data_IF_388422891969
#
_entry.id   IF_388422891969
#
_cell.length_a   1.000
_cell.length_b   1.000
_cell.length_c   1.000
_cell.angle_alpha   90.00
_cell.angle_beta   90.00
_cell.angle_gamma   90.00
#
_symmetry.space_group_name_H-M   'P 1'
#
loop_
_entity.id
_entity.type
_entity.pdbx_description
1 polymer ?
#
# COMPACT_ATOMS: atom_id res chain seq x y z
N UNK A 1 -57.21 3.52 25.41
CA UNK A 1 -56.10 2.01 24.78
C UNK A 1 -55.16 2.80 23.30
N UNK A 2 -54.00 3.25 23.96
CA UNK A 2 -53.46 3.82 22.82
C UNK A 2 -51.96 2.79 22.40
N UNK A 3 -52.43 1.83 21.25
CA UNK A 3 -51.09 1.28 20.79
C UNK A 3 -49.99 1.72 19.88
N UNK A 4 -48.96 1.92 21.01
CA UNK A 4 -47.44 1.96 20.26
C UNK A 4 -46.72 1.19 19.45
N UNK A 5 -47.20 1.10 18.16
CA UNK A 5 -46.22 0.47 17.26
C UNK A 5 -44.89 0.36 17.43
N UNK A 6 -43.68 -0.60 17.60
CA UNK A 6 -42.30 -0.48 17.42
C UNK A 6 -42.21 -0.71 16.36
N UNK A 7 -41.22 0.24 15.73
CA UNK A 7 -40.98 0.45 14.55
C UNK A 7 -40.03 -1.39 14.15
N UNK A 8 -40.24 -1.73 13.07
CA UNK A 8 -39.94 -2.95 12.55
C UNK A 8 -37.95 -2.41 12.40
N UNK A 9 -37.22 -3.67 13.01
CA UNK A 9 -36.14 -3.54 12.84
C UNK A 9 -36.13 -4.10 11.37
N UNK A 10 -34.71 -3.64 10.55
CA UNK A 10 -34.72 -3.32 9.15
C UNK A 10 -34.29 -4.72 8.72
N UNK A 11 -34.15 -6.11 7.87
CA UNK A 11 -33.47 -7.20 8.00
C UNK A 11 -31.81 -7.15 7.58
N UNK A 12 -31.54 -7.47 8.90
CA UNK A 12 -30.08 -7.33 8.71
C UNK A 12 -29.11 -8.29 7.58
N UNK A 13 -28.53 -7.17 6.64
CA UNK A 13 -28.06 -7.79 5.19
C UNK A 13 -27.01 -9.12 5.73
N UNK A 14 -27.44 -9.97 5.57
CA UNK A 14 -26.91 -11.32 6.02
C UNK A 14 -26.09 -11.32 4.61
N UNK A 15 -24.75 -11.07 4.54
CA UNK A 15 -23.90 -11.24 4.11
C UNK A 15 -23.74 -12.80 3.56
N UNK A 16 -23.68 -13.47 2.19
CA UNK A 16 -23.49 -14.78 2.14
C UNK A 16 -22.26 -15.54 2.56
N UNK A 17 -22.19 -16.77 3.53
CA UNK A 17 -21.63 -17.71 3.79
C UNK A 17 -20.50 -17.40 2.56
N UNK A 18 -19.38 -16.78 2.90
CA UNK A 18 -18.30 -17.06 1.64
C UNK A 18 -17.33 -17.86 2.45
N UNK A 19 -16.59 -18.92 1.66
CA UNK A 19 -15.49 -20.06 1.88
C UNK A 19 -14.14 -18.79 2.79
N UNK A 20 -14.02 -19.37 3.96
CA UNK A 20 -13.19 -18.81 4.61
C UNK A 20 -11.38 -18.32 4.10
N UNK A 21 -11.23 -17.00 4.19
CA UNK A 21 -10.13 -17.12 3.45
C UNK A 21 -8.13 -18.58 3.69
N UNK A 22 -7.84 -18.52 2.86
CA UNK A 22 -6.77 -19.38 3.49
C UNK A 22 -5.73 -18.76 4.02
N UNK A 23 -5.28 -18.94 5.44
CA UNK A 23 -4.25 -18.27 6.10
C UNK A 23 -2.91 -19.42 5.87
N UNK A 24 -1.72 -18.71 5.57
CA UNK A 24 -0.70 -19.33 6.05
C UNK A 24 0.11 -19.29 7.02
N UNK A 25 1.01 -20.54 6.99
CA UNK A 25 1.46 -21.09 8.33
C UNK A 25 2.18 -19.77 8.90
N UNK A 26 1.66 -20.00 10.71
CA UNK A 26 1.82 -18.48 11.47
C UNK A 26 1.06 -17.24 11.23
N UNK A 27 0.13 -17.15 9.93
CA UNK A 27 -0.75 -16.17 9.97
C UNK A 27 -2.02 -16.42 10.91
N UNK A 28 -2.29 -15.21 10.76
CA UNK A 28 -3.08 -14.88 11.81
C UNK A 28 -4.55 -13.89 10.83
N UNK A 29 -6.03 -13.90 10.84
CA UNK A 29 -6.70 -12.91 10.61
C UNK A 29 -7.16 -12.67 11.72
N UNK A 30 -7.67 -11.18 11.56
CA UNK A 30 -8.50 -10.58 12.57
C UNK A 30 -9.85 -9.57 12.55
N UNK A 31 -11.17 -9.39 12.74
CA UNK A 31 -11.61 -8.19 12.33
C UNK A 31 -11.68 -7.11 13.40
N UNK A 32 -11.25 -5.72 12.74
CA UNK A 32 -11.14 -4.86 13.95
C UNK A 32 -11.83 -3.65 13.42
N UNK A 33 -13.40 -3.72 14.16
CA UNK A 33 -14.48 -2.54 13.79
C UNK A 33 -13.96 -1.41 14.43
N UNK A 34 -14.07 -0.34 13.53
CA UNK A 34 -13.83 1.05 13.66
C UNK A 34 -15.14 1.88 13.45
N UNK A 35 -15.39 3.15 13.83
CA UNK A 35 -16.40 4.03 13.47
C UNK A 35 -16.51 4.32 12.47
N UNK A 36 -17.77 3.75 11.62
CA UNK A 36 -17.61 3.31 9.82
C UNK A 36 -16.60 2.87 8.65
N UNK A 37 -16.31 1.98 9.21
CA UNK A 37 -15.62 0.97 9.06
C UNK A 37 -14.81 -0.24 9.29
N UNK A 38 -15.08 -1.36 9.22
CA UNK A 38 -14.79 -2.75 9.44
C UNK A 38 -13.17 -3.12 8.72
N UNK A 39 -12.19 -3.38 9.15
CA UNK A 39 -11.03 -3.85 8.50
C UNK A 39 -10.49 -5.31 8.99
N UNK A 40 -10.32 -6.25 8.24
CA UNK A 40 -9.44 -7.58 7.89
C UNK A 40 -8.11 -7.13 8.32
N UNK A 41 -7.31 -7.62 9.24
CA UNK A 41 -5.94 -6.97 9.52
C UNK A 41 -5.42 -8.75 9.53
N UNK A 42 -4.55 -9.02 8.54
CA UNK A 42 -3.48 -10.47 8.81
C UNK A 42 -2.40 -9.68 9.50
N UNK A 43 -1.64 -10.74 10.34
CA UNK A 43 -0.83 -10.78 11.13
C UNK A 43 -0.27 -11.91 11.53
N UNK A 44 1.18 -11.38 11.73
CA UNK A 44 2.16 -12.70 11.89
C UNK A 44 2.79 -12.61 13.64
N UNK A 45 2.38 -13.60 14.09
CA UNK A 45 3.24 -13.28 15.44
C UNK A 45 4.77 -12.69 15.98
N UNK A 46 5.08 -11.93 16.41
CA UNK A 46 6.49 -10.73 16.47
C UNK A 46 7.02 -11.97 17.28
N UNK A 47 8.50 -11.93 16.48
CA UNK A 47 9.75 -12.96 17.06
C UNK A 47 9.99 -12.44 18.51
N UNK A 48 9.38 -11.45 18.74
CA UNK A 48 9.91 -10.95 20.10
C UNK A 48 9.13 -9.49 20.37
N UNK A 49 8.77 -9.34 21.96
CA UNK A 49 7.99 -8.38 22.04
C UNK A 49 8.38 -7.22 22.08
N UNK A 50 7.84 -6.12 21.75
CA UNK A 50 8.40 -4.77 21.30
C UNK A 50 8.84 -4.10 20.52
N UNK A 51 9.05 -5.00 19.49
CA UNK A 51 9.14 -4.85 17.81
C UNK A 51 7.95 -3.45 17.50
N UNK A 52 8.85 -2.87 16.50
CA UNK A 52 8.15 -1.75 15.96
C UNK A 52 6.88 -2.38 14.89
N UNK A 53 5.48 -1.48 14.77
CA UNK A 53 4.85 -2.04 13.86
C UNK A 53 5.37 -1.98 12.75
N UNK A 54 4.43 -2.90 11.64
CA UNK A 54 4.96 -2.38 9.83
C UNK A 54 3.25 -3.04 9.67
N UNK A 55 2.72 -1.47 8.92
CA UNK A 55 1.84 -1.99 8.06
C UNK A 55 1.89 -1.46 6.65
N UNK A 56 0.80 -3.02 6.24
CA UNK A 56 1.75 -3.28 4.68
C UNK A 56 -0.20 -2.88 4.15
N UNK A 57 0.06 -2.07 2.87
CA UNK A 57 -1.46 -1.74 2.41
C UNK A 57 -1.29 -2.08 0.70
N UNK A 58 -1.98 -3.05 0.20
CA UNK A 58 -2.00 -3.42 -0.80
C UNK A 58 -2.96 -2.88 -1.74
N UNK A 59 -2.88 -2.66 -3.27
CA UNK A 59 -3.14 -2.50 -4.74
C UNK A 59 -4.58 -2.87 -4.52
N UNK A 60 -5.09 -2.12 -5.96
CA UNK A 60 -5.89 -2.53 -6.64
C UNK A 60 -6.07 -3.73 -6.82
N UNK A 61 -7.46 -4.30 -6.15
CA UNK A 61 -8.09 -5.75 -6.53
C UNK A 61 -6.98 -6.77 -5.82
N UNK A 62 -6.51 -6.02 -5.12
CA UNK A 62 -5.77 -6.97 -4.48
C UNK A 62 -6.52 -7.29 -2.86
N UNK A 63 -5.18 -8.04 -1.63
CA UNK A 63 -6.02 -7.64 -0.22
C UNK A 63 -4.11 -8.16 0.76
N UNK A 64 -4.72 -8.56 2.05
CA UNK A 64 -2.95 -8.53 2.50
C UNK A 64 -2.28 -9.84 2.19
N UNK A 65 -3.16 -11.03 1.20
CA UNK A 65 -1.88 -11.81 1.55
C UNK A 65 -0.95 -11.07 0.24
N UNK A 66 -1.34 -10.21 -0.40
CA UNK A 66 0.25 -9.69 -1.54
C UNK A 66 1.24 -9.59 -0.38
N UNK A 67 1.34 -9.48 0.79
CA UNK A 67 2.72 -9.78 1.66
C UNK A 67 3.12 -10.50 2.02
N UNK A 68 2.24 -11.58 2.00
CA UNK A 68 2.25 -12.63 2.86
C UNK A 68 4.04 -13.57 2.49
N UNK A 69 4.33 -13.23 1.31
CA UNK A 69 5.92 -13.34 1.07
C UNK A 69 7.07 -12.82 1.42
N UNK A 70 6.40 -11.20 2.02
CA UNK A 70 7.49 -10.65 2.27
C UNK A 70 7.49 -10.73 3.95
N UNK A 71 6.13 -10.79 4.60
CA UNK A 71 6.49 -10.48 6.12
C UNK A 71 7.19 -11.24 7.13
N UNK A 72 7.26 -12.65 6.46
CA UNK A 72 8.09 -13.70 6.82
C UNK A 72 9.90 -13.16 7.52
N UNK A 73 10.20 -12.56 5.84
CA UNK A 73 11.75 -12.01 5.72
C UNK A 73 11.99 -10.75 6.69
N UNK A 74 10.91 -10.61 7.55
CA UNK A 74 11.19 -9.19 8.32
C UNK A 74 10.50 -9.36 9.86
N UNK A 75 10.12 -11.01 10.58
CA UNK A 75 9.95 -11.40 11.45
C UNK A 75 10.47 -11.18 12.42
N UNK A 76 12.06 -10.86 12.34
CA UNK A 76 13.22 -10.40 13.26
C UNK A 76 13.32 -8.86 13.50
N UNK A 77 12.67 -8.38 12.54
CA UNK A 77 12.91 -6.90 12.40
C UNK A 77 11.87 -6.09 13.26
N UNK A 78 10.87 -6.59 12.46
CA UNK A 78 9.04 -5.49 12.85
C UNK A 78 7.93 -6.36 13.53
N UNK A 79 6.84 -6.15 13.69
CA UNK A 79 5.90 -6.88 14.07
C UNK A 79 4.69 -6.29 13.18
N UNK A 80 4.27 -7.91 12.11
CA UNK A 80 3.87 -7.49 10.85
C UNK A 80 2.14 -7.47 11.12
N UNK A 81 2.01 -6.64 10.28
CA UNK A 81 0.40 -6.41 10.24
C UNK A 81 -0.33 -6.14 8.72
N UNK A 82 -1.07 -6.66 8.08
CA UNK A 82 -1.49 -6.36 6.42
C UNK A 82 -2.87 -6.36 7.33
N UNK A 83 -3.30 -5.11 6.05
CA UNK A 83 -4.87 -4.68 6.29
C UNK A 83 -5.14 -5.45 4.96
N UNK A 84 -6.53 -5.50 4.84
CA UNK A 84 -7.50 -5.47 3.44
C UNK A 84 -7.94 -4.12 3.69
N UNK A 85 -7.64 -3.26 2.38
CA UNK A 85 -8.53 -1.60 2.51
C UNK A 85 -10.34 -1.94 2.09
N UNK A 86 -10.73 -0.75 2.32
CA UNK A 86 -12.34 -1.20 2.29
C UNK A 86 -12.73 -1.52 1.70
N UNK A 87 -13.79 -2.88 1.56
CA UNK A 87 -14.18 -3.44 -0.02
C UNK A 87 -13.32 -4.42 -0.63
N UNK A 88 -11.90 -4.54 0.30
CA UNK A 88 -11.09 -5.73 -0.82
C UNK A 88 -10.88 -6.92 0.42
N UNK A 89 -10.59 -8.19 0.43
CA UNK A 89 -10.33 -8.94 1.21
C UNK A 89 -11.23 -9.34 1.51
N UNK A 90 -11.43 -9.55 3.06
CA UNK A 90 -12.68 -9.91 3.98
C UNK A 90 -13.07 -8.25 4.60
N UNK A 91 -12.17 -7.04 4.21
CA UNK A 91 -13.12 -6.10 4.95
C UNK A 91 -14.15 -5.56 3.99
N UNK A 92 -15.41 -5.37 4.42
CA UNK A 92 -16.69 -4.72 3.82
C UNK A 92 -16.83 -3.58 3.05
N UNK A 93 -17.81 -3.17 2.66
CA UNK A 93 -17.70 -1.69 2.28
C UNK A 93 -17.46 -1.00 3.43
N UNK A 94 -17.01 0.37 3.26
CA UNK A 94 -16.94 1.49 4.53
C UNK A 94 -18.46 1.93 3.79
N UNK A 95 -18.90 2.65 5.50
CA UNK A 95 -20.43 3.28 5.46
C UNK A 95 -20.84 3.87 4.89
N UNK A 96 -19.47 4.70 4.87
CA UNK A 96 -20.05 6.45 3.72
C UNK A 96 -19.72 6.29 2.37
N UNK A 97 -18.97 5.05 1.90
CA UNK A 97 -18.80 4.33 0.82
C UNK A 97 -18.20 5.30 -0.09
N UNK A 98 -16.73 5.72 0.73
CA UNK A 98 -16.21 6.28 0.00
C UNK A 98 -15.00 5.46 -0.33
N UNK A 99 -14.66 5.73 -1.43
CA UNK A 99 -13.54 4.62 -2.27
C UNK A 99 -12.14 5.15 -2.99
N UNK A 100 -12.46 7.11 -2.62
CA UNK A 100 -11.17 7.49 -2.66
C UNK A 100 -10.12 7.15 -2.13
N UNK A 101 -8.97 7.54 -2.79
CA UNK A 101 -7.87 7.63 -2.29
C UNK A 101 -7.68 7.87 -0.59
N UNK A 102 -8.29 9.65 -0.69
CA UNK A 102 -8.71 10.12 0.79
C UNK A 102 -9.49 8.93 1.43
N UNK A 103 -10.56 8.43 1.29
CA UNK A 103 -11.33 7.39 1.65
C UNK A 103 -10.85 6.55 2.62
N UNK A 104 -9.89 5.97 1.44
CA UNK A 104 -8.94 4.78 1.71
C UNK A 104 -7.71 5.20 2.63
N UNK A 105 -6.95 6.29 3.01
CA UNK A 105 -6.25 6.46 3.92
C UNK A 105 -6.95 6.85 5.16
N UNK A 106 -8.23 7.89 4.80
CA UNK A 106 -8.89 7.55 6.89
C UNK A 106 -8.94 6.26 7.04
N UNK A 107 -9.39 5.19 6.93
CA UNK A 107 -9.95 4.36 7.41
C UNK A 107 -8.13 3.22 7.65
N UNK A 108 -6.66 3.92 6.59
CA UNK A 108 -5.82 3.56 7.69
C UNK A 108 -5.06 4.60 8.83
N UNK A 109 -5.59 5.64 8.90
CA UNK A 109 -5.52 6.52 10.22
C UNK A 109 -5.98 6.24 10.98
N UNK A 110 -7.29 6.01 11.13
CA UNK A 110 -8.39 5.25 12.18
C UNK A 110 -8.07 3.99 12.47
N UNK A 111 -7.57 3.16 11.44
CA UNK A 111 -6.42 1.86 12.54
C UNK A 111 -5.37 2.11 13.20
N UNK A 112 -4.22 3.01 12.34
CA UNK A 112 -2.98 3.43 13.20
C UNK A 112 -3.75 4.16 14.88
N UNK A 113 -4.84 5.26 14.21
CA UNK A 113 -4.84 6.09 15.83
C UNK A 113 -5.50 4.63 16.82
N UNK A 114 -6.38 4.08 16.57
CA UNK A 114 -6.81 3.21 17.69
C UNK A 114 -5.88 1.88 18.18
N UNK A 115 -4.54 1.65 16.74
CA UNK A 115 -3.87 0.77 16.92
C UNK A 115 -3.14 1.17 18.48
N UNK A 116 -2.78 2.77 18.88
CA UNK A 116 -1.80 2.93 19.91
C UNK A 116 -0.50 2.62 20.03
N UNK A 117 0.05 2.41 18.78
CA UNK A 117 1.36 1.27 18.23
C UNK A 117 2.53 2.52 18.28
N UNK A 118 2.18 3.90 17.88
CA UNK A 118 3.03 4.75 17.91
C UNK A 118 3.38 4.99 16.40
N UNK A 119 4.72 5.56 16.03
CA UNK A 119 4.72 5.64 14.24
C UNK A 119 5.61 4.78 13.75
N UNK A 120 5.12 4.08 12.49
CA UNK A 120 5.20 2.51 12.02
C UNK A 120 5.67 2.79 10.92
N UNK A 121 6.54 1.67 10.52
CA UNK A 121 6.54 1.23 9.28
C UNK A 121 5.66 0.92 7.91
N UNK A 122 5.45 2.07 7.52
CA UNK A 122 4.25 1.97 6.44
C UNK A 122 4.55 2.09 5.45
N UNK A 123 3.78 0.43 4.75
CA UNK A 123 4.16 0.09 3.10
C UNK A 123 3.32 -0.03 2.43
N UNK A 124 3.33 0.35 1.23
CA UNK A 124 1.84 0.47 0.24
C UNK A 124 2.18 0.51 -1.50
N UNK A 125 1.67 -0.86 -1.93
CA UNK A 125 1.69 -1.21 -3.23
C UNK A 125 0.93 -0.58 -4.01
N UNK A 126 1.04 0.13 -5.16
CA UNK A 126 0.71 0.50 -6.71
C UNK A 126 -0.74 1.65 -5.27
N UNK A 127 -2.30 1.27 -5.85
CA UNK A 127 -3.23 1.93 -4.91
C UNK A 127 -2.99 2.55 -3.27
N UNK A 128 -1.92 0.85 -2.61
CA UNK A 128 -1.87 1.16 -1.58
C UNK A 128 -0.73 2.39 -1.41
N UNK A 129 0.39 2.30 -2.39
CA UNK A 129 1.61 3.13 -2.58
C UNK A 129 0.90 5.16 -2.87
N UNK A 130 -0.24 5.21 -3.23
CA UNK A 130 -1.22 6.12 -3.22
C UNK A 130 -1.42 6.89 -1.96
N UNK A 131 -2.53 5.80 -1.32
CA UNK A 131 -3.07 5.93 0.15
C UNK A 131 -2.27 6.18 1.35
N UNK A 132 -0.95 5.30 1.44
CA UNK A 132 0.01 5.38 2.32
C UNK A 132 0.78 6.38 2.30
N UNK A 133 1.12 7.31 0.95
CA UNK A 133 1.87 8.80 1.03
C UNK A 133 0.88 9.19 1.51
N UNK A 134 -0.39 9.34 0.91
CA UNK A 134 -1.58 10.87 1.65
C UNK A 134 -1.29 10.25 3.48
N UNK A 135 -1.32 9.59 3.65
CA UNK A 135 -0.80 9.12 5.30
C UNK A 135 0.12 9.43 6.17
N UNK A 136 1.29 9.52 5.25
CA UNK A 136 2.19 10.03 5.64
C UNK A 136 2.60 11.63 5.69
N UNK A 137 1.92 12.05 4.46
CA UNK A 137 1.99 13.40 4.14
C UNK A 137 0.75 14.11 5.30
N UNK A 138 -0.56 13.65 5.30
CA UNK A 138 -1.62 14.31 6.30
C UNK A 138 -1.07 13.68 8.04
N UNK A 139 -0.52 13.01 8.12
CA UNK A 139 -0.23 12.23 9.67
C UNK A 139 1.68 12.02 9.79
N UNK A 140 2.57 12.66 9.80
CA UNK A 140 3.53 12.38 9.34
C UNK A 140 4.39 11.82 10.85
N UNK A 141 3.42 11.94 11.87
CA UNK A 141 4.19 11.44 13.55
C UNK A 141 3.12 10.11 13.41
N UNK A 142 2.26 9.74 12.30
CA UNK A 142 2.33 8.13 12.22
C UNK A 142 3.40 7.40 11.89
N UNK A 143 4.09 8.00 11.00
CA UNK A 143 5.44 7.17 10.04
C UNK A 143 6.47 7.23 10.38
N UNK A 144 7.24 6.22 10.74
CA UNK A 144 8.37 6.02 11.12
C UNK A 144 9.47 6.20 9.99
N UNK A 145 8.69 5.52 8.63
CA UNK A 145 9.54 4.85 7.44
C UNK A 145 8.07 4.73 6.28
N UNK A 146 8.62 4.70 5.15
CA UNK A 146 7.85 4.67 3.87
C UNK A 146 8.08 4.25 3.23
N UNK A 147 7.72 2.92 3.21
CA UNK A 147 8.38 1.30 1.42
C UNK A 147 6.92 1.71 1.14
N UNK A 148 7.31 2.17 -0.38
CA UNK A 148 6.23 2.23 -1.97
C UNK A 148 6.59 1.43 -3.05
N UNK A 149 6.26 0.22 -3.37
CA UNK A 149 5.97 -1.09 -4.48
C UNK A 149 5.17 -0.10 -5.51
N UNK A 150 5.75 0.40 -6.64
CA UNK A 150 5.42 0.77 -7.69
C UNK A 150 3.91 1.58 -7.03
N UNK A 151 4.26 3.00 -6.91
CA UNK A 151 2.98 3.61 -5.96
C UNK A 151 2.55 4.29 -7.16
N UNK A 152 1.15 4.38 -7.08
CA UNK A 152 0.43 4.86 -8.19
C UNK A 152 0.38 6.33 -7.98
N UNK A 153 1.00 6.63 -8.40
CA UNK A 153 1.55 8.44 -8.42
C UNK A 153 1.28 8.97 -10.11
N UNK A 154 0.82 10.45 -10.15
CA UNK A 154 0.23 10.82 -11.60
C UNK A 154 1.50 10.97 -12.73
N UNK A 155 0.64 9.95 -13.65
CA UNK A 155 1.80 10.36 -14.91
C UNK A 155 1.20 10.67 -16.07
N UNK A 156 1.82 11.65 -16.81
CA UNK A 156 1.76 12.24 -17.86
C UNK A 156 1.79 11.40 -19.35
N UNK A 157 2.03 9.78 -19.13
CA UNK A 157 2.04 9.13 -20.39
C UNK A 157 1.61 7.87 -19.68
N UNK A 158 0.23 7.59 -19.42
CA UNK A 158 0.17 6.37 -18.85
C UNK A 158 0.53 5.06 -19.78
N UNK A 159 0.91 4.24 -19.63
CA UNK A 159 0.91 2.70 -19.80
C UNK A 159 -0.52 2.02 -20.70
N UNK A 160 -0.24 1.52 -22.01
CA UNK A 160 -1.09 1.40 -22.63
C UNK A 160 -2.11 -0.04 -21.77
N UNK A 161 -1.62 -0.56 -21.20
CA UNK A 161 -1.62 -1.92 -20.57
C UNK A 161 -2.02 -1.23 -18.93
N UNK A 162 -2.30 -0.44 -18.69
CA UNK A 162 -2.90 -0.09 -17.21
C UNK A 162 -4.50 1.08 -17.99
N UNK A 163 -4.47 0.78 -19.25
CA UNK A 163 -5.64 1.62 -20.05
C UNK A 163 -7.05 0.90 -19.54
N UNK A 164 -7.36 -0.77 -19.77
CA UNK A 164 -8.20 -1.57 -19.11
C UNK A 164 -8.66 -1.02 -17.90
N UNK A 165 -7.23 -1.09 -17.28
CA UNK A 165 -7.74 -1.18 -15.42
C UNK A 165 -8.01 0.58 -15.46
N UNK A 166 -7.89 1.68 -16.39
CA UNK A 166 -8.36 2.65 -16.00
C UNK A 166 -10.24 2.79 -16.42
N UNK A 167 -10.21 2.22 -17.56
CA UNK A 167 -11.42 2.31 -17.89
C UNK A 167 -12.34 1.52 -16.89
N UNK A 168 -12.44 1.01 -16.02
CA UNK A 168 -13.13 0.57 -14.73
C UNK A 168 -13.44 1.90 -13.90
N UNK A 169 -13.01 2.84 -14.27
CA UNK A 169 -13.43 4.49 -13.62
C UNK A 169 -14.28 4.55 -14.50
N UNK A 170 -14.97 4.36 -15.47
CA UNK A 170 -15.78 4.93 -16.14
C UNK A 170 -17.00 4.38 -15.79
N UNK A 171 -18.74 4.83 -15.66
CA UNK A 171 -19.72 4.13 -15.12
C UNK A 171 -20.12 3.25 -16.44
N UNK A 172 -20.62 1.99 -15.79
CA UNK A 172 -21.06 0.92 -16.52
C UNK A 172 -20.28 -0.35 -17.36
N UNK A 173 -18.39 0.49 -17.37
CA UNK A 173 -17.76 -0.32 -18.20
C UNK A 173 -17.09 -1.07 -17.36
N UNK A 174 -17.70 -1.56 -15.71
CA UNK A 174 -17.55 -2.28 -14.79
C UNK A 174 -18.20 -3.46 -14.92
N UNK A 175 -19.34 -2.88 -15.33
CA UNK A 175 -20.72 -4.01 -15.17
C UNK A 175 -20.84 -4.95 -17.07
N UNK A 176 -20.36 -3.56 -17.76
CA UNK A 176 -20.36 -4.45 -18.83
C UNK A 176 -18.94 -5.31 -19.19
N UNK A 177 -17.81 -4.69 -18.37
CA UNK A 177 -16.66 -6.38 -18.46
C UNK A 177 -17.07 -7.54 -17.85
N UNK A 178 -17.77 -6.90 -16.50
CA UNK A 178 -18.18 -8.79 -15.58
C UNK A 178 -19.35 -9.39 -16.51
N UNK A 179 -20.31 -8.98 -17.74
CA UNK A 179 -21.16 -9.04 -18.13
C UNK A 179 -20.15 -10.12 -19.72
N UNK A 180 -19.18 -9.32 -19.98
CA UNK A 180 -18.43 -9.99 -21.47
C UNK A 180 -17.51 -11.10 -20.62
N UNK A 181 -17.19 -11.07 -19.66
CA UNK A 181 -15.65 -12.04 -19.31
C UNK A 181 -16.99 -13.28 -17.68
N UNK A 182 -18.19 -13.09 -17.95
CA UNK A 182 -19.38 -14.22 -17.26
C UNK A 182 -18.32 -15.04 -17.30
N UNK A 183 -18.13 -15.57 -18.48
CA UNK A 183 -17.59 -17.05 -18.63
C UNK A 183 -16.21 -17.74 -18.31
N UNK A 184 -15.24 -16.49 -17.96
CA UNK A 184 -14.16 -16.72 -17.77
C UNK A 184 -13.86 -17.28 -16.14
N UNK A 185 -13.16 -18.28 -16.05
CA UNK A 185 -12.60 -19.01 -14.80
C UNK A 185 -12.10 -18.08 -14.12
N UNK A 186 -11.92 -18.56 -12.87
CA UNK A 186 -11.20 -17.47 -11.52
C UNK A 186 -9.52 -18.20 -12.53
N UNK A 187 -9.50 -19.41 -12.40
CA UNK A 187 -8.04 -19.76 -13.37
C UNK A 187 -7.45 -18.65 -14.17
N UNK A 188 -8.29 -18.26 -15.78
CA UNK A 188 -8.19 -17.18 -16.60
C UNK A 188 -8.23 -15.87 -16.03
N UNK A 189 -9.08 -15.37 -15.09
CA UNK A 189 -8.74 -14.51 -14.82
C UNK A 189 -7.64 -14.24 -13.82
N UNK A 190 -6.53 -14.76 -13.18
CA UNK A 190 -5.68 -15.00 -11.87
C UNK A 190 -4.84 -15.15 -13.37
N UNK A 191 -4.63 -15.82 -14.22
CA UNK A 191 -3.59 -16.12 -15.36
C UNK A 191 -3.79 -14.60 -16.34
N UNK A 192 -4.52 -13.53 -16.41
CA UNK A 192 -4.33 -12.40 -17.08
C UNK A 192 -4.02 -11.53 -15.78
N UNK A 193 -4.45 -11.79 -14.75
CA UNK A 193 -3.98 -10.61 -13.60
C UNK A 193 -2.52 -10.86 -13.52
N UNK A 194 -1.79 -11.98 -13.17
CA UNK A 194 -0.39 -12.44 -13.16
C UNK A 194 0.65 -11.82 -14.66
N UNK A 195 -0.27 -12.37 -15.27
CA UNK A 195 0.34 -11.52 -16.89
C UNK A 195 0.69 -10.23 -16.41
N UNK A 196 -0.66 -9.30 -16.51
CA UNK A 196 -0.21 -7.83 -16.14
C UNK A 196 0.58 -7.54 -14.71
N UNK A 197 0.62 -8.41 -13.66
CA UNK A 197 1.61 -7.83 -12.71
C UNK A 197 2.68 -8.06 -12.72
N UNK A 198 3.10 -9.44 -13.41
CA UNK A 198 4.46 -10.04 -12.75
C UNK A 198 5.35 -9.22 -13.95
N UNK A 199 6.84 -9.39 -13.77
CA UNK A 199 7.76 -9.16 -14.72
C UNK A 199 7.71 -10.24 -15.47
N UNK A 200 7.91 -11.35 -14.69
CA UNK A 200 8.33 -12.87 -15.16
C UNK A 200 7.01 -13.84 -14.01
N UNK A 201 6.21 -13.97 -15.29
CA UNK A 201 4.87 -14.84 -14.59
C UNK A 201 5.49 -16.48 -14.44
N UNK A 202 6.65 -16.88 -14.62
CA UNK A 202 7.05 -17.94 -14.15
C UNK A 202 7.56 -17.95 -13.04
N UNK A 203 7.87 -17.23 -12.09
CA UNK A 203 8.05 -16.69 -10.31
C UNK A 203 6.68 -17.01 -9.56
N UNK A 204 6.18 -17.50 -10.26
CA UNK A 204 4.83 -17.66 -9.31
C UNK A 204 4.84 -18.91 -8.94
N UNK A 205 5.03 -19.55 -7.93
CA UNK A 205 4.90 -21.18 -7.60
C UNK A 205 3.30 -21.38 -8.21
N UNK A 206 3.31 -23.09 -8.29
CA UNK A 206 2.01 -23.91 -8.53
C UNK A 206 1.44 -23.75 -7.37
N UNK A 207 1.98 -23.22 -6.07
CA UNK A 207 1.18 -23.33 -4.49
C UNK A 207 0.48 -21.97 -4.75
N UNK A 208 1.49 -20.88 -5.47
CA UNK A 208 0.87 -19.88 -5.21
C UNK A 208 -0.20 -19.55 -6.00
N UNK A 209 0.35 -19.87 -7.50
CA UNK A 209 -0.92 -20.03 -8.53
C UNK A 209 -2.48 -20.20 -7.94
N UNK A 210 -2.85 -21.56 -7.25
CA UNK A 210 -3.39 -22.26 -6.80
C UNK A 210 -4.47 -21.51 -5.75
N UNK A 211 -3.82 -20.72 -4.64
CA UNK A 211 -4.11 -20.12 -3.61
C UNK A 211 -4.77 -18.62 -3.88
N UNK A 212 -4.36 -18.40 -5.29
CA UNK A 212 -4.45 -17.06 -6.32
C UNK A 212 -6.01 -17.49 -6.83
N UNK A 213 -6.12 -18.31 -7.20
CA UNK A 213 -7.32 -19.21 -7.60
C UNK A 213 -8.33 -19.37 -6.74
N UNK A 214 -8.54 -19.95 -5.76
CA UNK A 214 -9.02 -20.39 -4.33
C UNK A 214 -9.28 -18.69 -4.38
N UNK A 215 -9.13 -17.82 -3.82
CA UNK A 215 -9.45 -16.78 -3.46
C UNK A 215 -9.92 -15.62 -4.77
N UNK A 216 -9.22 -15.84 -5.71
CA UNK A 216 -10.18 -15.18 -6.92
C UNK A 216 -11.50 -15.83 -7.08
N UNK A 217 -11.84 -16.85 -7.00
CA UNK A 217 -13.14 -17.48 -6.70
C UNK A 217 -14.03 -16.79 -5.86
N UNK A 218 -13.30 -17.12 -4.36
CA UNK A 218 -14.61 -16.39 -3.15
C UNK A 218 -14.34 -15.09 -3.62
N UNK A 219 -13.47 -14.13 -4.11
CA UNK A 219 -13.61 -12.76 -4.51
C UNK A 219 -14.95 -12.59 -5.33
N UNK A 220 -15.08 -13.39 -6.03
CA UNK A 220 -16.12 -13.16 -7.31
C UNK A 220 -17.40 -13.52 -6.57
N UNK A 221 -17.65 -14.02 -5.81
CA UNK A 221 -18.83 -14.76 -4.92
C UNK A 221 -19.37 -12.69 -4.30
N UNK A 222 -18.17 -11.88 -3.75
CA UNK A 222 -18.69 -11.07 -2.56
C UNK A 222 -19.60 -10.01 -3.76
N UNK A 223 -20.68 -9.55 -3.33
CA UNK A 223 -21.53 -8.45 -4.10
C UNK A 223 -21.06 -7.37 -4.67
N UNK A 224 -19.98 -7.04 -3.81
CA UNK A 224 -19.44 -5.24 -3.48
C UNK A 224 -18.11 -5.80 -4.77
N UNK A 225 -17.66 -6.58 -5.28
CA UNK A 225 -16.19 -6.48 -5.31
C UNK A 225 -16.13 -5.69 -6.92
N UNK A 226 -17.16 -5.69 -7.80
CA UNK A 226 -16.63 -5.25 -8.85
C UNK A 226 -17.04 -3.72 -8.27
N UNK A 227 -17.96 -3.57 -7.56
CA UNK A 227 -18.18 -2.04 -7.27
C UNK A 227 -17.13 -1.46 -6.74
N UNK A 228 -16.28 -1.87 -5.59
CA UNK A 228 -15.57 -1.74 -4.94
C UNK A 228 -14.41 -1.48 -5.61
N UNK A 229 -13.90 -2.18 -6.96
CA UNK A 229 -13.03 -2.63 -7.90
C UNK A 229 -13.19 -0.52 -8.54
N UNK A 230 -14.67 -0.45 -9.01
CA UNK A 230 -14.61 0.62 -10.32
C UNK A 230 -14.60 1.85 -9.33
N UNK A 231 -15.38 1.76 -8.29
CA UNK A 231 -15.33 3.18 -7.63
C UNK A 231 -13.31 3.18 -6.54
N UNK A 232 -12.77 2.21 -6.40
CA UNK A 232 -11.36 2.62 -5.93
C UNK A 232 -10.75 3.08 -7.56
N UNK A 233 -10.85 2.49 -8.39
CA UNK A 233 -10.28 2.79 -10.14
C UNK A 233 -10.87 4.18 -10.44
N UNK A 234 -11.86 4.85 -9.77
CA UNK A 234 -12.37 5.95 -10.03
C UNK A 234 -11.55 7.17 -9.00
N UNK A 235 -11.17 6.58 -7.93
CA UNK A 235 -10.44 7.09 -6.77
C UNK A 235 -8.92 7.65 -7.61
N UNK A 236 -8.67 6.70 -7.80
CA UNK A 236 -7.05 6.77 -8.73
C UNK A 236 -7.28 7.64 -9.60
N UNK A 237 -7.62 7.65 -10.95
CA UNK A 237 -8.21 8.72 -11.47
C UNK A 237 -8.39 9.90 -11.41
N UNK A 238 -9.38 9.87 -10.39
CA UNK A 238 -9.61 11.51 -9.61
C UNK A 238 -8.55 12.13 -9.07
N UNK A 239 -7.67 10.98 -8.34
CA UNK A 239 -6.51 11.92 -7.65
C UNK A 239 -5.71 12.07 -8.46
N UNK A 240 -5.30 11.78 -10.12
CA UNK A 240 -4.82 12.66 -11.12
C UNK A 240 -4.75 13.64 -11.44
N UNK A 241 -6.10 13.95 -11.16
CA UNK A 241 -6.50 15.10 -11.52
C UNK A 241 -6.68 16.48 -10.82
N UNK A 242 -6.10 15.76 -9.26
CA UNK A 242 -6.44 16.60 -8.13
C UNK A 242 -5.45 17.78 -8.26
N UNK A 243 -5.99 19.45 -8.20
CA UNK A 243 -4.79 20.00 -8.10
C UNK A 243 -4.25 20.76 -6.85
N UNK A 244 -3.50 21.69 -6.50
CA UNK A 244 -3.30 22.21 -5.00
C UNK A 244 -2.47 20.94 -4.27
N UNK A 245 -2.67 21.59 -2.67
CA UNK A 245 -2.34 20.33 -1.81
C UNK A 245 -2.47 18.88 -1.89
N UNK A 246 -4.11 18.92 -2.36
CA UNK A 246 -4.73 17.21 -3.33
C UNK A 246 -3.57 16.57 -3.95
N UNK A 247 -2.72 17.32 -4.68
CA UNK A 247 -2.40 16.09 -5.55
C UNK A 247 -1.12 15.45 -4.98
N UNK A 248 -1.33 14.38 -5.83
CA UNK A 248 -0.69 13.36 -4.99
C UNK A 248 1.29 13.93 -4.99
N UNK A 249 2.06 14.17 -5.97
CA UNK A 249 3.07 15.23 -5.99
C UNK A 249 3.67 15.80 -5.10
N UNK A 250 2.70 17.17 -4.55
CA UNK A 250 2.95 17.91 -3.44
C UNK A 250 2.64 17.13 -1.95
N UNK A 251 1.64 15.52 -1.74
CA UNK A 251 1.79 14.95 -1.17
C UNK A 251 2.94 14.50 -0.90
N UNK A 252 3.61 13.80 -1.55
CA UNK A 252 4.86 13.31 -1.65
C UNK A 252 6.38 14.41 -1.54
N UNK A 253 6.02 15.63 -1.12
CA UNK A 253 6.99 16.68 -1.32
C UNK A 253 6.85 16.87 0.15
N UNK A 254 5.52 16.58 0.72
CA UNK A 254 5.25 17.16 2.59
C UNK A 254 5.82 15.61 2.82
N UNK A 255 6.18 14.68 2.80
CA UNK A 255 6.62 13.25 3.32
C UNK A 255 7.79 13.42 4.06
N UNK A 256 7.99 13.39 5.39
CA UNK A 256 9.04 13.44 6.20
C UNK A 256 9.99 12.50 6.47
N UNK A 257 8.93 11.31 6.49
CA UNK A 257 9.61 9.73 6.94
C UNK A 257 10.64 9.70 6.15
N UNK A 258 11.72 9.00 6.36
CA UNK A 258 12.40 8.39 5.24
C UNK A 258 11.34 7.33 4.13
N UNK A 259 12.50 7.34 3.27
CA UNK A 259 11.55 6.64 1.78
C UNK A 259 12.12 5.70 1.24
N UNK A 260 11.94 4.38 1.10
CA UNK A 260 12.06 3.45 0.34
C UNK A 260 11.35 3.39 -1.00
N UNK A 261 11.72 3.25 -1.87
CA UNK A 261 11.12 3.68 -3.23
C UNK A 261 11.24 2.27 -4.38
N UNK A 262 10.18 1.25 -4.62
CA UNK A 262 10.97 0.08 -5.20
C UNK A 262 9.95 0.29 -6.63
N UNK A 263 10.68 0.27 -7.74
CA UNK A 263 10.32 0.49 -9.19
C UNK A 263 10.77 -1.12 -9.83
N UNK A 264 9.85 -1.53 -10.43
CA UNK A 264 10.07 -2.68 -11.47
C UNK A 264 10.05 -2.00 -13.34
N UNK A 265 11.13 -2.76 -13.89
CA UNK A 265 11.49 -2.16 -15.00
C UNK A 265 10.63 -2.97 -16.28
N UNK A 266 10.01 -3.79 -15.80
CA UNK A 266 8.76 -5.10 -16.34
C UNK A 266 7.34 -4.43 -15.91
N UNK A 267 7.16 -3.41 -15.18
CA UNK A 267 5.86 -3.11 -14.92
C UNK A 267 5.07 -2.77 -15.90
N UNK A 268 4.20 -3.19 -16.19
CA UNK A 268 2.85 -2.99 -17.18
C UNK A 268 2.14 -1.66 -16.78
N UNK A 269 1.60 -1.58 -15.70
CA UNK A 269 1.03 -0.69 -14.66
C UNK A 269 1.27 0.86 -14.45
N UNK A 270 2.22 0.79 -13.95
CA UNK A 270 3.46 2.22 -13.60
C UNK A 270 4.68 2.44 -14.29
N UNK A 271 4.71 3.02 -14.97
CA UNK A 271 5.82 3.63 -16.25
C UNK A 271 7.23 3.39 -14.94
N UNK A 272 7.86 2.99 -14.95
CA UNK A 272 9.69 3.05 -14.73
C UNK A 272 10.31 4.38 -14.99
N UNK A 273 9.60 5.09 -15.84
CA UNK A 273 9.70 6.23 -16.35
C UNK A 273 9.98 7.23 -14.98
N UNK A 274 8.97 7.20 -13.88
CA UNK A 274 7.93 8.39 -12.75
C UNK A 274 9.08 8.04 -11.63
N UNK A 275 9.99 6.53 -11.57
CA UNK A 275 10.91 6.08 -10.46
C UNK A 275 11.86 7.49 -10.08
N UNK A 276 12.19 8.10 -11.23
CA UNK A 276 13.75 9.54 -10.88
C UNK A 276 12.94 10.58 -10.49
N UNK A 277 11.77 10.50 -10.87
CA UNK A 277 10.48 11.79 -10.30
C UNK A 277 9.73 11.31 -9.13
N UNK A 278 9.60 10.33 -8.64
CA UNK A 278 9.68 10.00 -7.37
C UNK A 278 10.65 10.28 -6.58
N UNK A 279 11.87 9.92 -6.82
CA UNK A 279 13.15 10.03 -5.92
C UNK A 279 13.31 11.56 -5.64
N UNK A 280 12.83 12.40 -6.65
CA UNK A 280 13.51 14.00 -6.57
C UNK A 280 11.88 14.37 -5.54
N UNK A 281 10.87 13.66 -5.58
CA UNK A 281 9.49 14.29 -4.91
C UNK A 281 9.85 14.08 -3.46
N UNK A 282 9.95 12.71 -3.11
CA UNK A 282 10.05 12.46 -1.28
C UNK A 282 11.57 13.38 -1.18
N UNK A 283 11.45 13.45 0.00
CA UNK A 283 12.77 14.32 0.31
C UNK A 283 14.15 13.52 0.62
N UNK A 284 13.66 12.58 1.59
CA UNK A 284 14.57 11.85 1.64
C UNK A 284 14.30 10.61 1.30
N UNK A 285 14.83 10.01 0.28
CA UNK A 285 14.40 8.65 -1.25
C UNK A 285 15.66 7.99 -0.96
N UNK A 286 15.25 6.71 -0.74
CA UNK A 286 16.40 5.79 -1.79
C UNK A 286 15.30 4.85 -2.70
N UNK A 287 16.04 5.05 -3.83
CA UNK A 287 15.20 4.09 -5.15
C UNK A 287 16.20 2.84 -5.73
N UNK A 288 15.70 1.38 -5.11
CA UNK A 288 15.72 0.68 -5.87
C UNK A 288 14.57 0.00 -7.03
N UNK A 289 15.91 0.14 -7.88
CA UNK A 289 15.04 -0.49 -9.47
C UNK A 289 15.49 -2.27 -9.76
N UNK A 290 14.61 -2.49 -9.77
CA UNK A 290 14.24 -4.25 -10.54
C UNK A 290 14.42 -4.00 -11.70
N UNK A 291 15.39 -4.33 -12.49
CA UNK A 291 15.24 -4.34 -14.02
C UNK A 291 13.96 -5.55 -14.68
N UNK A 292 14.16 -6.66 -13.74
CA UNK A 292 12.92 -7.73 -14.38
C UNK A 292 11.46 -8.42 -13.77
N UNK A 293 11.66 -6.87 -12.62
CA UNK A 293 10.61 -7.14 -11.56
C UNK A 293 9.44 -6.61 -12.19
N UNK A 294 8.19 -7.07 -12.31
CA UNK A 294 6.94 -6.44 -12.89
C UNK A 294 6.42 -5.58 -11.75
N UNK A 295 4.97 -5.09 -11.54
CA UNK A 295 4.52 -4.41 -10.98
C UNK A 295 4.31 -4.70 -9.25
N UNK A 296 4.35 -6.03 -9.19
CA UNK A 296 4.36 -6.68 -7.48
C UNK A 296 5.59 -7.22 -6.89
N UNK A 297 6.60 -6.63 -6.87
CA UNK A 297 7.84 -6.74 -6.57
C UNK A 297 8.31 -7.60 -5.07
N UNK A 298 7.32 -6.64 -4.52
CA UNK A 298 7.46 -7.55 -2.96
C UNK A 298 6.85 -9.16 -3.17
N UNK A 299 6.58 -9.43 -4.31
CA UNK A 299 5.52 -10.20 -4.25
C UNK A 299 6.82 -11.68 -5.34
N UNK A 300 7.50 -11.08 -6.49
CA UNK A 300 8.72 -11.29 -7.10
C UNK A 300 9.86 -11.56 -6.59
N UNK A 301 10.17 -10.75 -5.88
CA UNK A 301 11.61 -10.60 -5.28
C UNK A 301 11.89 -9.80 -3.69
N UNK A 302 10.61 -10.78 -2.46
CA UNK A 302 10.40 -10.09 -1.42
C UNK A 302 11.88 -10.39 -0.51
N UNK A 303 12.98 -11.13 -0.86
CA UNK A 303 14.52 -11.04 -0.29
C UNK A 303 14.63 -9.74 -0.85
N UNK A 304 14.93 -9.21 -1.80
CA UNK A 304 15.97 -8.00 -2.62
C UNK A 304 14.90 -6.93 -1.50
N UNK A 305 13.64 -6.84 -1.36
CA UNK A 305 12.77 -5.71 -1.29
C UNK A 305 13.02 -5.72 0.31
N UNK A 306 13.12 -6.85 1.20
CA UNK A 306 13.51 -7.06 2.24
C UNK A 306 14.66 -6.54 2.84
N UNK A 307 15.69 -6.91 1.98
CA UNK A 307 17.13 -6.58 2.08
C UNK A 307 17.14 -5.10 2.41
N UNK A 308 16.87 -3.84 1.08
CA UNK A 308 16.72 -2.74 0.97
C UNK A 308 15.86 -1.74 2.11
N UNK A 309 15.05 -2.59 2.10
CA UNK A 309 14.42 -2.12 4.03
C UNK A 309 15.22 -2.27 5.02
N UNK A 310 16.22 -3.38 5.13
CA UNK A 310 16.82 -2.98 6.40
C UNK A 310 18.01 -2.26 5.80
N UNK A 311 18.50 -1.86 5.08
CA UNK A 311 19.61 -1.06 4.60
C UNK A 311 18.69 0.63 5.00
N UNK A 312 17.59 0.44 4.89
CA UNK A 312 16.55 2.14 5.08
C UNK A 312 17.10 1.57 6.60
N UNK A 313 16.59 1.04 7.65
CA UNK A 313 16.37 1.05 9.08
C UNK A 313 18.14 1.21 9.36
N UNK A 314 18.81 0.69 8.94
CA UNK A 314 20.30 0.34 9.29
C UNK A 314 20.93 2.23 9.33
N UNK A 315 20.17 2.96 8.01
CA UNK A 315 21.05 4.51 7.37
C UNK A 315 20.04 5.30 8.92
N UNK A 316 18.71 5.09 9.15
CA UNK A 316 18.09 5.66 9.59
C UNK A 316 18.50 5.81 11.13
N UNK A 317 19.07 4.54 12.08
CA UNK A 317 19.33 4.41 13.23
C UNK A 317 21.14 4.96 13.39
N UNK A 318 21.66 5.42 12.08
CA UNK A 318 22.97 6.10 12.42
C UNK A 318 22.83 7.67 12.83
N UNK A 319 23.57 8.64 13.56
CA UNK A 319 23.18 9.32 14.24
C UNK A 319 23.79 10.35 12.79
N UNK A 320 22.68 11.16 12.90
CA UNK A 320 23.33 12.26 11.76
C UNK A 320 24.94 13.06 12.16
N UNK A 321 25.76 12.40 11.31
CA UNK A 321 26.98 13.11 11.54
C UNK A 321 26.93 14.51 11.74
N UNK A 322 27.71 14.77 12.64
CA UNK A 322 27.90 16.74 13.76
C UNK A 322 29.15 17.10 12.10
N UNK A 323 28.13 17.59 11.82
CA UNK A 323 28.82 18.60 10.50
C UNK A 323 29.50 20.16 11.07
N UNK A 324 29.70 19.87 12.41
CA UNK A 324 30.31 20.96 13.13
C UNK A 324 31.60 20.76 13.69
N UNK A 325 32.62 20.46 12.83
CA UNK A 325 33.84 20.67 13.40
C UNK A 325 34.71 20.74 12.03
N UNK A 326 34.94 21.92 11.58
CA UNK A 326 35.73 22.51 10.83
C UNK A 326 35.93 24.24 10.58
N UNK A 327 36.11 25.30 11.70
CA UNK A 327 36.22 26.58 11.75
C UNK A 327 36.64 27.44 12.86
N UNK A 328 37.49 26.95 13.68
CA UNK A 328 38.63 27.44 14.29
C UNK A 328 39.91 27.88 13.92
N UNK A 329 40.47 28.16 13.28
CA UNK A 329 41.59 28.44 12.87
C UNK A 329 41.88 29.58 13.63
N UNK A 330 43.01 29.75 14.38
CA UNK A 330 42.82 30.57 15.25
C UNK A 330 44.21 32.04 14.58
N UNK A 331 43.63 33.14 14.90
CA UNK A 331 44.42 34.31 14.23
C UNK A 331 45.28 34.43 15.74
N UNK A 332 46.42 33.86 15.74
CA UNK A 332 47.69 34.61 16.22
C UNK A 332 48.32 36.02 15.64
N UNK A 333 48.22 37.26 15.70
CA UNK A 333 48.95 37.89 16.00
C UNK A 333 50.05 38.32 16.36
N UNK A 334 50.65 37.71 16.25
CA UNK A 334 52.14 38.30 17.30
C UNK A 334 52.59 40.01 16.75
N UNK A 335 52.46 40.15 18.13
CA UNK A 335 52.52 42.06 18.37
C UNK A 335 54.19 41.79 18.27
N UNK A 336 54.96 42.74 17.67
CA UNK A 336 56.46 42.90 17.49
C UNK A 336 56.71 44.59 17.68
N UNK A 337 56.75 44.76 18.81
CA UNK A 337 57.02 46.23 18.81
C UNK A 337 59.14 46.16 18.87
N UNK A 338 59.69 46.39 18.58
CA UNK A 338 60.75 47.64 18.35
C UNK A 338 61.08 48.80 17.77
N UNK A 339 61.59 50.01 18.26
CA UNK A 339 62.16 50.36 19.15
C UNK A 339 63.57 50.72 18.34
N UNK A 340 63.46 52.32 18.14
CA UNK A 340 64.62 53.10 17.30
C UNK A 340 63.91 54.33 17.33
#
# INVERSE_FOLDING_TARGET
MSSTEQPSASPANVLPKVSAVKVADGERLRSVHLPGVTLTVRSRPPAREGLPLALYVHGLGGSSQNWSALMPLLDGVVDNEALDLPGFGDSPPPDDGDYSITGHARAVIRYLDASGRGPVHLFGNSLGGAVTTRVAAARPDLVRTLTLVSPALPEIRVQRSAVPTGLLAVPGVAALFTRLTREWTAEQRVRGVTALCYGDPGRVSEEGFRNAVEEMERRLQLPYFWDAMARSARGIVNAYTLGGQHALWRQAERVLAPTLLVYGGRDQLVGYRIAQRAARAFRDSRLLTLPDAGHVAMMEYPETVATAFRELLADTAKPAADERTDGVLGDETADQTTGG
#
